data_IF_870681350556
#
_entry.id   IF_870681350556
#
_cell.length_a   1.000
_cell.length_b   1.000
_cell.length_c   1.000
_cell.angle_alpha   90.00
_cell.angle_beta   90.00
_cell.angle_gamma   90.00
#
_symmetry.space_group_name_H-M   'P 1'
#
loop_
_entity.id
_entity.type
_entity.pdbx_description
1 polymer ?
#
# COMPACT_ATOMS: atom_id res chain seq x y z
N UNK A 1 -100.66 -12.21 77.92
CA UNK A 1 -100.27 -11.49 78.31
C UNK A 1 -99.35 -10.34 77.46
N UNK A 2 -99.57 -9.95 76.50
CA UNK A 2 -98.79 -9.44 75.46
C UNK A 2 -97.82 -8.21 76.39
N UNK A 3 -96.48 -8.54 75.66
CA UNK A 3 -95.60 -6.79 75.06
C UNK A 3 -95.27 -7.60 73.89
N UNK A 4 -95.13 -6.73 73.11
CA UNK A 4 -94.34 -6.75 71.35
C UNK A 4 -93.30 -5.69 72.00
N UNK A 5 -91.69 -5.95 71.42
CA UNK A 5 -90.92 -5.35 71.23
C UNK A 5 -90.16 -5.40 69.51
N UNK A 6 -90.59 -3.86 68.77
CA UNK A 6 -89.86 -3.63 67.83
C UNK A 6 -88.07 -3.82 67.77
N UNK A 7 -87.48 -4.59 66.68
CA UNK A 7 -86.10 -4.19 66.90
C UNK A 7 -85.92 -3.57 64.84
N UNK A 8 -85.31 -2.82 65.25
CA UNK A 8 -84.96 -1.82 63.86
C UNK A 8 -83.76 -2.43 63.19
N UNK A 9 -83.70 -2.57 62.53
CA UNK A 9 -82.16 -3.11 61.84
C UNK A 9 -81.26 -1.81 61.43
N UNK A 10 -80.11 -1.74 61.21
CA UNK A 10 -79.09 -0.68 61.44
C UNK A 10 -79.01 -0.80 59.60
N UNK A 11 -78.75 -0.06 59.33
CA UNK A 11 -78.37 0.70 58.15
C UNK A 11 -77.03 0.88 58.26
N UNK A 12 -76.00 0.09 57.47
CA UNK A 12 -74.82 0.17 57.19
C UNK A 12 -74.73 1.37 55.97
N UNK A 13 -73.78 1.87 55.49
CA UNK A 13 -73.59 3.13 55.25
C UNK A 13 -72.38 2.50 54.49
N UNK A 14 -71.97 2.00 53.10
CA UNK A 14 -71.11 1.43 52.37
C UNK A 14 -70.60 3.35 51.57
N UNK A 15 -69.50 3.73 51.59
CA UNK A 15 -68.56 4.42 51.27
C UNK A 15 -68.06 4.15 50.25
N UNK A 16 -68.29 4.10 48.73
CA UNK A 16 -67.77 4.17 47.46
C UNK A 16 -66.24 4.61 47.19
N UNK A 17 -65.81 5.77 48.21
CA UNK A 17 -64.91 6.82 47.87
C UNK A 17 -63.32 5.83 47.83
N UNK A 18 -63.30 5.08 48.35
CA UNK A 18 -61.61 4.33 49.07
C UNK A 18 -61.43 3.75 47.75
N UNK A 19 -61.79 3.22 46.23
CA UNK A 19 -61.38 2.89 45.00
C UNK A 19 -61.16 3.93 44.33
N UNK A 20 -61.41 4.43 43.98
CA UNK A 20 -61.00 5.63 42.80
C UNK A 20 -59.74 5.95 43.21
N UNK A 21 -59.20 6.42 44.32
CA UNK A 21 -58.08 6.96 44.51
C UNK A 21 -57.26 6.45 44.60
N UNK A 22 -57.41 4.88 44.85
CA UNK A 22 -56.58 3.44 45.00
C UNK A 22 -56.20 3.40 42.93
N UNK A 23 -57.16 3.59 42.79
CA UNK A 23 -57.04 3.62 41.17
C UNK A 23 -56.15 3.91 40.54
N UNK A 24 -56.49 5.43 40.78
CA UNK A 24 -55.51 6.62 40.10
C UNK A 24 -53.71 6.92 40.67
N UNK A 25 -53.91 6.23 42.01
CA UNK A 25 -52.64 6.35 42.13
C UNK A 25 -51.96 5.09 41.74
N UNK A 26 -52.65 4.20 41.39
CA UNK A 26 -51.81 2.93 40.70
C UNK A 26 -51.73 3.14 39.42
N UNK A 27 -52.56 4.35 38.70
CA UNK A 27 -51.87 4.44 37.17
C UNK A 27 -50.92 5.53 37.30
N UNK A 28 -51.18 6.42 38.19
CA UNK A 28 -50.06 7.72 38.40
C UNK A 28 -48.53 7.11 38.31
N UNK A 29 -48.69 5.55 39.66
CA UNK A 29 -47.22 4.66 39.60
C UNK A 29 -47.01 4.49 38.31
N UNK A 30 -47.74 3.45 37.88
CA UNK A 30 -47.37 2.89 36.39
C UNK A 30 -47.06 3.91 35.41
N UNK A 31 -47.50 5.22 35.25
CA UNK A 31 -47.02 6.01 34.42
C UNK A 31 -46.04 6.68 34.96
N UNK A 32 -45.65 7.09 35.84
CA UNK A 32 -43.89 7.50 36.43
C UNK A 32 -43.46 5.90 36.06
N UNK A 33 -43.57 4.91 36.30
CA UNK A 33 -42.68 3.74 35.99
C UNK A 33 -42.27 3.59 34.92
N UNK A 34 -43.11 3.72 33.78
CA UNK A 34 -43.20 4.21 32.37
C UNK A 34 -42.03 5.37 31.86
N UNK A 35 -42.09 6.11 32.19
CA UNK A 35 -41.30 7.72 32.38
C UNK A 35 -40.08 7.06 33.20
N UNK A 36 -39.76 6.28 34.08
CA UNK A 36 -38.87 5.81 34.10
C UNK A 36 -37.59 4.79 33.47
N UNK A 37 -38.34 4.51 32.54
CA UNK A 37 -37.81 3.78 31.84
C UNK A 37 -36.81 4.24 31.08
N UNK A 38 -35.35 4.12 31.36
CA UNK A 38 -34.23 5.22 30.88
C UNK A 38 -34.22 4.61 29.51
N UNK A 39 -34.43 5.42 28.70
CA UNK A 39 -34.11 5.63 27.42
C UNK A 39 -32.52 6.15 27.69
N UNK A 40 -32.31 4.24 27.34
CA UNK A 40 -30.65 4.20 27.21
C UNK A 40 -30.87 4.93 25.67
N UNK A 41 -30.56 6.01 25.66
CA UNK A 41 -29.47 6.37 24.48
C UNK A 41 -28.45 5.93 24.27
N UNK A 42 -28.46 4.35 23.78
CA UNK A 42 -27.92 3.59 23.17
C UNK A 42 -26.68 4.28 22.19
N UNK A 43 -25.78 4.71 23.02
CA UNK A 43 -24.80 5.33 22.13
C UNK A 43 -24.67 4.59 20.78
N UNK A 44 -25.73 5.47 19.59
CA UNK A 44 -25.89 4.59 18.27
C UNK A 44 -24.14 4.97 17.89
N UNK A 45 -23.71 3.50 18.19
CA UNK A 45 -21.93 3.37 17.40
C UNK A 45 -22.23 3.96 16.18
N UNK A 46 -21.36 4.70 15.85
CA UNK A 46 -21.66 5.40 14.11
C UNK A 46 -20.52 5.20 13.71
N UNK A 47 -20.18 5.26 12.79
CA UNK A 47 -18.77 4.77 11.53
C UNK A 47 -18.19 6.19 11.10
N UNK A 48 -17.46 6.05 10.69
CA UNK A 48 -17.00 6.92 9.83
C UNK A 48 -16.31 6.24 8.47
N UNK A 49 -16.97 7.10 6.95
CA UNK A 49 -16.73 6.96 6.20
C UNK A 49 -15.53 7.84 5.41
N UNK A 50 -14.25 7.51 5.13
CA UNK A 50 -13.43 7.93 4.63
C UNK A 50 -13.25 7.93 2.92
N UNK A 51 -14.38 8.66 2.38
CA UNK A 51 -14.37 8.45 0.69
C UNK A 51 -13.37 8.89 0.22
N UNK A 52 -13.10 7.96 -0.85
CA UNK A 52 -11.67 8.09 -1.77
C UNK A 52 -12.13 8.21 -3.43
N UNK A 53 -13.43 8.99 -3.95
CA UNK A 53 -13.89 9.73 -4.99
C UNK A 53 -12.87 10.67 -5.12
N UNK A 54 -13.30 11.52 -6.16
CA UNK A 54 -12.58 12.48 -6.46
C UNK A 54 -13.15 13.82 -5.54
N UNK A 55 -14.31 13.56 -5.01
CA UNK A 55 -14.25 14.81 -3.74
C UNK A 55 -13.38 14.66 -2.46
N UNK A 56 -12.48 13.73 -2.08
CA UNK A 56 -11.82 13.60 -1.32
C UNK A 56 -10.32 14.86 -1.41
N UNK A 57 -10.33 15.63 -0.35
CA UNK A 57 -9.25 17.05 0.01
C UNK A 57 -7.98 16.27 0.12
N UNK A 58 -7.86 15.03 0.66
CA UNK A 58 -6.50 14.83 0.50
C UNK A 58 -6.24 13.22 0.79
N UNK A 59 -6.37 12.91 -0.49
CA UNK A 59 -6.25 11.45 -1.18
C UNK A 59 -4.77 10.54 -0.12
N UNK A 60 -3.89 11.11 0.06
CA UNK A 60 -2.41 10.72 0.58
C UNK A 60 -2.88 11.05 2.09
N UNK A 61 -3.08 11.83 2.31
CA UNK A 61 -3.07 11.43 4.10
C UNK A 61 -4.36 11.08 4.27
N UNK A 62 -5.27 10.24 3.70
CA UNK A 62 -6.11 9.52 3.94
C UNK A 62 -5.65 8.00 4.88
N UNK A 63 -4.76 7.83 3.68
CA UNK A 63 -3.84 6.58 3.99
C UNK A 63 -3.50 6.31 5.32
N UNK A 64 -2.80 7.72 5.96
CA UNK A 64 -2.05 7.87 7.15
C UNK A 64 -3.08 7.67 7.84
N UNK A 65 -4.30 8.63 7.47
CA UNK A 65 -4.93 8.42 8.58
C UNK A 65 -5.89 7.19 8.99
N UNK A 66 -5.61 6.01 7.71
CA UNK A 66 -6.12 5.05 8.27
C UNK A 66 -5.17 3.61 9.08
N UNK A 67 -3.84 4.24 8.75
CA UNK A 67 -2.65 3.17 9.45
C UNK A 67 -2.71 3.85 10.27
N UNK A 68 -2.81 4.78 11.03
CA UNK A 68 -2.96 5.44 12.61
C UNK A 68 -3.97 4.63 13.48
N UNK A 69 -5.00 4.79 13.04
CA UNK A 69 -6.55 4.19 13.11
C UNK A 69 -6.26 2.39 13.51
N UNK A 70 -5.62 1.77 12.59
CA UNK A 70 -5.14 0.16 12.77
C UNK A 70 -3.85 0.57 14.25
N UNK A 71 -2.55 1.65 14.09
CA UNK A 71 -1.99 1.41 15.35
C UNK A 71 -2.75 1.48 16.61
N UNK A 72 -3.86 2.39 16.65
CA UNK A 72 -4.06 1.84 18.15
C UNK A 72 -5.16 0.51 18.38
N UNK A 73 -4.84 -0.44 17.79
CA UNK A 73 -5.62 -1.58 18.00
C UNK A 73 -6.96 -1.46 17.59
N UNK A 74 -7.35 -0.88 16.91
CA UNK A 74 -8.63 -1.03 15.92
C UNK A 74 -8.82 -1.97 14.92
N UNK A 75 -9.49 -2.24 14.20
CA UNK A 75 -9.68 -2.70 12.85
C UNK A 75 -10.36 -1.74 11.75
N UNK A 76 -10.34 -1.67 10.51
CA UNK A 76 -11.18 -0.90 9.74
C UNK A 76 -11.71 -1.93 8.42
N UNK A 77 -12.15 -1.32 7.64
CA UNK A 77 -12.41 -1.81 6.40
C UNK A 77 -12.19 -1.11 4.46
N UNK A 78 -11.61 -2.12 4.12
CA UNK A 78 -11.34 -0.96 2.96
C UNK A 78 -12.40 -1.49 1.37
N UNK A 79 -13.07 -0.66 1.54
CA UNK A 79 -14.19 -0.96 0.45
C UNK A 79 -14.03 -0.67 -0.96
N UNK A 80 -13.71 -1.96 -1.59
CA UNK A 80 -13.02 -2.06 -3.01
C UNK A 80 -13.99 -1.62 -3.98
N UNK A 81 -13.20 -0.60 -4.56
CA UNK A 81 -14.11 -0.21 -6.18
C UNK A 81 -15.54 0.43 -5.83
N UNK A 82 -15.53 0.56 -4.12
CA UNK A 82 -16.73 1.66 -3.57
C UNK A 82 -15.75 3.15 -3.88
N UNK A 83 -16.35 4.17 -4.60
CA UNK A 83 -16.07 5.62 -4.10
C UNK A 83 -14.80 5.31 -4.31
N UNK A 84 -14.21 5.21 -5.61
CA UNK A 84 -12.40 4.83 -5.34
C UNK A 84 -11.43 3.87 -4.61
N UNK A 85 -12.27 2.92 -3.32
CA UNK A 85 -11.62 2.53 -2.32
C UNK A 85 -11.61 2.86 -0.93
N UNK A 86 -12.66 3.13 -0.63
CA UNK A 86 -13.19 3.76 0.29
C UNK A 86 -12.83 3.16 1.68
N UNK A 87 -12.37 3.90 2.84
CA UNK A 87 -12.49 3.26 4.32
C UNK A 87 -13.73 3.34 5.25
N UNK A 88 -14.20 2.54 5.83
CA UNK A 88 -14.74 2.68 6.83
C UNK A 88 -14.41 2.02 8.28
N UNK A 89 -14.95 2.95 9.21
CA UNK A 89 -13.86 2.91 10.73
C UNK A 89 -14.99 2.74 11.84
N UNK A 90 -14.51 2.54 13.09
CA UNK A 90 -15.00 3.08 14.10
C UNK A 90 -14.63 4.61 14.40
N UNK A 91 -16.16 5.02 14.94
CA UNK A 91 -16.32 6.55 14.86
C UNK A 91 -15.52 6.98 16.55
N UNK A 92 -14.28 7.42 16.40
CA UNK A 92 -13.58 7.88 17.75
C UNK A 92 -13.35 9.21 17.46
N UNK A 93 -13.28 9.75 18.75
CA UNK A 93 -13.41 11.39 18.29
C UNK A 93 -12.11 11.60 18.19
N UNK A 94 -10.72 11.14 18.46
CA UNK A 94 -9.55 11.20 17.61
C UNK A 94 -9.84 11.05 16.28
N UNK A 95 -10.13 10.05 15.51
CA UNK A 95 -10.30 9.68 13.74
C UNK A 95 -11.09 11.49 13.64
N UNK A 96 -11.68 11.70 13.57
CA UNK A 96 -12.35 13.03 13.02
C UNK A 96 -11.89 13.84 13.46
N UNK A 97 -11.24 14.03 14.85
CA UNK A 97 -10.11 15.18 14.94
C UNK A 97 -9.02 15.37 13.42
N UNK A 98 -8.12 14.08 14.23
CA UNK A 98 -7.01 13.72 13.17
C UNK A 98 -7.06 13.95 11.47
N UNK A 99 -8.50 14.04 11.21
CA UNK A 99 -8.95 13.98 9.93
C UNK A 99 -9.02 15.41 9.51
N UNK A 100 -9.78 16.56 10.38
CA UNK A 100 -9.87 18.08 10.24
C UNK A 100 -8.33 18.37 9.75
N UNK A 101 -7.56 18.01 10.92
CA UNK A 101 -5.85 18.51 11.03
C UNK A 101 -4.95 17.88 9.93
N UNK A 102 -5.61 17.28 9.06
CA UNK A 102 -5.06 16.69 8.12
C UNK A 102 -5.42 16.93 6.51
N UNK A 103 -6.96 17.85 6.78
CA UNK A 103 -7.34 18.06 5.18
C UNK A 103 -7.89 16.78 4.98
N UNK A 104 -8.20 15.93 5.54
CA UNK A 104 -8.93 14.63 5.00
C UNK A 104 -10.67 14.45 5.25
N UNK A 105 -11.71 14.74 4.16
CA UNK A 105 -12.90 14.64 4.39
C UNK A 105 -13.24 13.28 5.19
N UNK A 106 -14.71 13.14 5.66
CA UNK A 106 -14.78 12.04 6.61
C UNK A 106 -16.72 12.60 6.31
N UNK A 107 -17.32 11.23 6.09
CA UNK A 107 -18.52 11.64 6.43
C UNK A 107 -19.13 10.88 7.43
N UNK A 108 -19.79 10.88 9.13
CA UNK A 108 -20.33 10.28 9.79
C UNK A 108 -21.82 9.28 9.26
N UNK A 109 -21.77 8.24 9.65
CA UNK A 109 -22.99 7.55 9.75
C UNK A 109 -23.09 6.84 10.64
N UNK A 110 -24.72 6.91 10.71
CA UNK A 110 -25.15 5.82 12.29
C UNK A 110 -24.48 3.81 12.17
N UNK A 111 -24.82 3.48 12.58
CA UNK A 111 -24.99 1.94 12.27
C UNK A 111 -25.86 1.56 11.20
N UNK A 112 -27.08 2.21 11.42
CA UNK A 112 -27.99 1.41 10.50
C UNK A 112 -27.28 1.62 8.98
N UNK A 113 -27.24 3.15 8.78
CA UNK A 113 -26.40 3.62 7.31
C UNK A 113 -24.72 2.35 6.61
N UNK A 114 -23.95 2.67 7.56
CA UNK A 114 -22.76 1.61 7.65
C UNK A 114 -23.43 0.11 6.93
N UNK A 115 -24.11 -0.38 8.30
CA UNK A 115 -24.50 -1.70 7.68
C UNK A 115 -25.57 -1.58 6.24
N UNK A 116 -26.04 -0.97 5.84
CA UNK A 116 -27.02 -0.28 4.81
C UNK A 116 -25.69 -0.61 3.24
N UNK A 117 -24.74 0.29 3.68
CA UNK A 117 -23.50 0.69 3.08
C UNK A 117 -22.60 -0.67 2.58
N UNK A 118 -22.60 -1.53 3.87
CA UNK A 118 -21.81 -3.07 3.57
C UNK A 118 -22.33 -3.98 2.57
N UNK A 119 -24.29 -4.18 3.10
CA UNK A 119 -24.85 -4.79 2.13
C UNK A 119 -24.69 -4.62 0.56
N UNK A 120 -24.67 -2.95 0.84
CA UNK A 120 -24.66 -2.66 -0.68
C UNK A 120 -23.27 -2.99 -1.49
N UNK A 121 -22.14 -2.90 -0.75
CA UNK A 121 -21.24 -3.41 -1.30
C UNK A 121 -20.51 -5.04 -1.10
N UNK A 122 -21.25 -5.72 -1.05
CA UNK A 122 -21.53 -6.99 -0.81
C UNK A 122 -22.51 -7.61 -1.69
N UNK A 123 -23.66 -7.00 -2.33
CA UNK A 123 -24.36 -7.08 -2.96
C UNK A 123 -23.89 -8.25 -4.45
N UNK A 124 -24.37 -9.53 -4.80
CA UNK A 124 -24.06 -10.08 -5.53
C UNK A 124 -23.46 -9.61 -7.09
N UNK A 125 -24.72 -8.19 -7.44
CA UNK A 125 -23.95 -7.75 -8.72
C UNK A 125 -23.61 -6.79 -8.84
N UNK A 126 -22.83 -6.20 -7.68
CA UNK A 126 -21.65 -5.20 -7.92
C UNK A 126 -20.38 -5.79 -7.60
N UNK A 127 -19.29 -4.86 -8.57
CA UNK A 127 -18.02 -4.99 -9.12
C UNK A 127 -17.58 -4.45 -8.12
N UNK A 128 -18.22 -4.75 -6.09
CA UNK A 128 -17.39 -4.10 -5.03
C UNK A 128 -17.46 -5.09 -3.95
N UNK A 129 -16.61 -4.90 -3.08
CA UNK A 129 -16.03 -5.95 -1.97
C UNK A 129 -15.43 -5.06 -0.47
N UNK A 130 -15.87 -6.05 1.01
CA UNK A 130 -15.67 -5.61 1.61
C UNK A 130 -14.00 -6.06 2.16
N UNK A 131 -13.00 -5.47 2.87
CA UNK A 131 -12.26 -5.98 2.69
C UNK A 131 -11.95 -6.07 4.62
N UNK A 132 -11.68 -7.01 5.47
CA UNK A 132 -11.33 -6.45 7.01
C UNK A 132 -9.61 -5.69 6.63
N UNK A 133 -9.54 -4.62 7.76
CA UNK A 133 -7.91 -4.37 7.45
C UNK A 133 -7.72 -4.66 9.21
N UNK A 134 -7.22 -5.71 9.42
CA UNK A 134 -6.89 -6.53 10.87
C UNK A 134 -5.60 -5.56 11.80
N UNK A 135 -4.54 -5.31 11.20
CA UNK A 135 -3.32 -5.37 11.89
C UNK A 135 -2.77 -3.83 11.20
N UNK A 136 -1.38 -3.29 12.11
CA UNK A 136 -0.69 -2.05 11.25
C UNK A 136 0.67 -3.14 10.53
N UNK A 137 0.48 -2.44 9.73
CA UNK A 137 2.30 -3.64 8.71
C UNK A 137 3.15 -2.83 9.17
N UNK A 138 4.16 -3.65 9.54
CA UNK A 138 5.96 -2.73 9.88
C UNK A 138 5.92 -3.00 8.21
N UNK A 139 7.12 -1.43 8.39
CA UNK A 139 7.41 -1.39 6.72
C UNK A 139 8.94 -1.18 6.93
N UNK A 140 9.40 -1.79 6.05
CA UNK A 140 10.73 -1.49 5.85
C UNK A 140 11.30 -0.84 4.62
N UNK A 141 12.45 0.20 4.76
CA UNK A 141 12.84 0.74 3.43
C UNK A 141 14.35 0.19 3.23
N UNK A 142 14.84 -0.32 2.22
CA UNK A 142 15.97 -0.83 1.93
C UNK A 142 17.17 0.95 1.47
N UNK A 143 17.74 1.18 2.14
CA UNK A 143 18.73 2.00 1.80
C UNK A 143 19.73 2.56 2.68
N UNK A 144 20.92 3.17 2.14
CA UNK A 144 22.19 3.25 2.60
C UNK A 144 21.81 4.30 3.83
N UNK A 145 22.63 3.97 4.59
CA UNK A 145 22.56 4.73 6.36
C UNK A 145 22.19 6.10 6.30
N UNK A 146 23.16 6.87 5.31
CA UNK A 146 22.99 8.40 5.03
C UNK A 146 22.51 8.77 3.89
N UNK A 147 21.86 7.90 3.26
CA UNK A 147 21.08 8.29 2.28
C UNK A 147 19.86 9.52 2.78
N UNK A 148 19.47 10.57 2.12
CA UNK A 148 18.42 11.38 2.30
C UNK A 148 17.03 10.84 2.09
N UNK A 149 15.62 11.01 2.32
CA UNK A 149 14.91 10.36 1.98
C UNK A 149 14.22 10.84 0.90
N UNK A 150 14.46 12.07 0.82
CA UNK A 150 13.95 13.60 -0.63
C UNK A 150 13.99 12.61 -2.03
N UNK A 151 15.35 11.60 -1.87
CA UNK A 151 15.72 10.96 -3.85
C UNK A 151 14.94 10.16 -3.75
N UNK A 152 14.00 9.55 -3.19
CA UNK A 152 12.67 7.80 -3.11
C UNK A 152 11.52 8.71 -2.53
N UNK A 153 10.78 8.72 -3.97
CA UNK A 153 9.00 8.94 -4.04
C UNK A 153 8.42 8.04 -2.59
N UNK A 154 8.54 6.70 -2.12
CA UNK A 154 8.00 6.00 -1.22
C UNK A 154 8.38 6.44 -0.04
N UNK A 155 9.77 7.05 0.39
CA UNK A 155 9.24 7.61 1.75
C UNK A 155 9.30 8.91 1.54
N UNK A 156 9.33 9.38 0.40
CA UNK A 156 8.23 10.74 0.08
C UNK A 156 6.50 10.21 1.01
N UNK A 157 6.17 9.60 0.11
CA UNK A 157 4.74 9.66 0.63
C UNK A 157 4.39 8.73 1.89
N UNK A 158 5.39 8.42 2.51
CA UNK A 158 5.62 8.05 3.79
C UNK A 158 5.40 8.78 4.43
N UNK A 159 6.33 9.90 4.77
CA UNK A 159 6.46 10.73 5.24
C UNK A 159 5.34 11.99 5.33
N UNK A 160 4.94 11.94 3.98
CA UNK A 160 3.64 13.15 4.08
C UNK A 160 2.15 12.16 4.44
N UNK A 161 2.31 11.13 4.30
CA UNK A 161 1.07 10.24 5.13
C UNK A 161 1.50 10.08 6.68
N UNK A 162 2.67 10.59 7.04
CA UNK A 162 2.55 10.08 8.76
C UNK A 162 2.66 8.59 8.87
N UNK A 163 3.18 7.92 7.93
CA UNK A 163 3.67 6.25 8.23
C UNK A 163 5.16 6.17 8.49
N UNK A 164 5.34 5.31 9.80
CA UNK A 164 6.44 4.83 10.54
C UNK A 164 6.90 4.14 9.37
N UNK A 165 8.45 4.10 8.99
CA UNK A 165 9.22 2.98 8.50
C UNK A 165 10.91 3.29 9.32
N UNK A 166 11.37 1.68 8.93
CA UNK A 166 12.45 1.23 9.33
C UNK A 166 13.46 1.62 8.13
N UNK A 167 14.71 2.03 8.61
CA UNK A 167 15.65 1.58 7.59
C UNK A 167 16.69 0.68 7.64
N UNK A 168 16.33 0.00 6.59
CA UNK A 168 17.61 -1.29 6.50
C UNK A 168 18.37 -1.37 5.56
N UNK A 169 19.94 -2.08 5.40
CA UNK A 169 20.90 -2.25 4.39
C UNK A 169 21.42 -3.12 4.28
N UNK A 170 22.13 -3.35 3.57
CA UNK A 170 23.02 -4.71 3.06
C UNK A 170 23.30 -5.71 4.48
N UNK A 171 23.72 -4.96 5.61
CA UNK A 171 24.48 -5.50 6.92
C UNK A 171 22.94 -5.77 7.41
N UNK A 172 21.83 -5.03 7.57
CA UNK A 172 20.46 -5.62 8.68
C UNK A 172 19.95 -6.79 7.59
N UNK A 173 19.82 -6.55 6.50
CA UNK A 173 19.22 -7.65 5.49
C UNK A 173 20.01 -9.20 5.76
N UNK A 174 21.18 -9.76 5.43
CA UNK A 174 21.90 -10.40 5.85
C UNK A 174 21.97 -11.14 7.28
N UNK A 175 21.54 -10.11 7.92
CA UNK A 175 21.72 -10.75 9.70
C UNK A 175 20.29 -11.68 9.76
N UNK A 176 19.23 -10.95 8.31
CA UNK A 176 17.99 -11.53 8.59
C UNK A 176 16.66 -10.52 9.45
N UNK A 177 17.21 -9.55 9.24
CA UNK A 177 16.14 -8.41 10.29
C UNK A 177 14.96 -8.60 9.12
N UNK A 178 14.59 -9.08 7.71
CA UNK A 178 13.79 -8.79 7.40
C UNK A 178 12.44 -9.45 7.50
N UNK A 179 13.07 -10.63 8.56
CA UNK A 179 11.76 -11.49 9.25
C UNK A 179 10.79 -10.68 9.99
N UNK A 180 11.01 -9.35 10.60
CA UNK A 180 10.47 -8.52 11.62
C UNK A 180 9.04 -7.41 10.71
N UNK A 181 9.39 -7.80 8.92
CA UNK A 181 8.62 -6.93 8.79
C UNK A 181 7.75 -7.46 7.42
N UNK A 182 6.54 -6.62 7.31
CA UNK A 182 5.48 -7.39 6.90
C UNK A 182 5.64 -6.78 4.91
N UNK A 183 6.68 -5.49 5.01
CA UNK A 183 6.42 -4.64 3.64
C UNK A 183 8.31 -4.28 3.88
N UNK A 184 8.53 -4.28 2.92
CA UNK A 184 9.91 -4.14 1.84
C UNK A 184 9.92 -3.16 0.87
N UNK A 185 10.55 -1.97 0.89
CA UNK A 185 10.65 -0.96 -0.66
C UNK A 185 11.98 -1.44 -0.96
N UNK A 186 12.34 -1.62 -2.31
CA UNK A 186 13.44 -1.30 -3.24
C UNK A 186 13.24 -0.13 -3.86
N UNK A 187 14.05 1.08 -4.39
CA UNK A 187 13.91 1.76 -5.45
C UNK A 187 14.54 1.90 -6.04
N UNK A 188 15.58 2.92 -6.28
CA UNK A 188 16.70 3.15 -7.26
C UNK A 188 18.14 2.17 -6.87
N UNK A 189 18.08 1.17 -6.20
CA UNK A 189 19.20 0.34 -5.75
C UNK A 189 19.36 -0.60 -7.16
N UNK A 190 20.87 -0.62 -7.46
CA UNK A 190 21.89 -1.76 -8.02
C UNK A 190 21.96 -2.53 -7.97
N UNK A 191 21.39 -3.88 -7.81
CA UNK A 191 21.53 -4.90 -7.64
C UNK A 191 22.59 -5.93 -8.32
N UNK A 192 22.96 -5.41 -9.24
CA UNK A 192 24.04 -5.69 -10.45
C UNK A 192 25.50 -5.40 -10.11
N UNK A 193 25.60 -4.82 -8.94
CA UNK A 193 26.72 -4.37 -8.67
C UNK A 193 27.42 -3.06 -9.56
N UNK A 194 27.13 -2.52 -10.60
CA UNK A 194 27.33 -1.80 -11.45
C UNK A 194 27.40 0.25 -11.17
N UNK A 195 26.74 -0.13 -9.68
CA UNK A 195 26.93 1.46 -9.30
C UNK A 195 25.76 2.28 -10.18
N UNK A 196 24.39 1.52 -10.52
CA UNK A 196 23.28 2.56 -10.92
C UNK A 196 23.97 2.61 -12.57
N UNK A 197 24.77 1.85 -13.30
CA UNK A 197 25.21 2.25 -14.52
C UNK A 197 25.53 3.99 -14.93
N UNK A 198 26.00 4.72 -13.89
CA UNK A 198 26.40 5.96 -13.75
C UNK A 198 28.08 6.34 -14.52
N UNK A 199 28.69 5.14 -14.36
CA UNK A 199 29.92 5.32 -15.06
C UNK A 199 30.25 6.11 -16.16
N UNK A 200 29.23 5.68 -17.24
CA UNK A 200 29.56 6.87 -18.52
C UNK A 200 29.65 8.05 -17.72
N UNK A 201 29.03 9.10 -17.75
CA UNK A 201 28.32 9.77 -17.04
C UNK A 201 28.92 10.95 -16.29
N UNK A 202 29.42 9.75 -14.97
CA UNK A 202 29.56 10.48 -13.64
C UNK A 202 30.71 9.71 -13.31
N UNK A 203 31.57 8.96 -14.03
CA UNK A 203 32.96 8.46 -12.83
C UNK A 203 33.75 9.06 -12.46
N UNK A 204 33.95 10.39 -12.90
CA UNK A 204 34.68 11.44 -12.32
C UNK A 204 34.20 12.40 -11.54
N UNK A 205 33.01 12.44 -10.88
CA UNK A 205 32.13 12.72 -10.09
C UNK A 205 32.57 12.74 -8.44
N UNK A 206 32.70 13.51 -7.51
CA UNK A 206 33.04 13.55 -6.28
C UNK A 206 31.77 12.28 -5.60
N UNK A 207 30.54 12.14 -5.62
CA UNK A 207 29.48 11.98 -5.27
C UNK A 207 29.13 10.40 -5.62
N UNK A 208 30.05 10.33 -7.24
CA UNK A 208 29.99 8.88 -7.73
C UNK A 208 30.87 8.16 -6.73
N UNK A 209 32.60 8.58 -7.14
CA UNK A 209 33.30 7.68 -6.42
C UNK A 209 33.24 7.73 -5.23
N UNK A 210 32.79 8.14 -4.04
CA UNK A 210 31.83 8.57 -2.87
C UNK A 210 31.28 7.47 -2.23
N UNK A 211 30.16 7.17 -3.52
CA UNK A 211 29.44 6.04 -3.05
C UNK A 211 29.74 4.52 -3.92
N UNK A 212 30.53 4.53 -5.06
CA UNK A 212 31.76 3.28 -5.12
C UNK A 212 32.35 3.11 -4.28
N UNK A 213 33.41 3.50 -3.22
CA UNK A 213 34.12 3.79 -2.13
C UNK A 213 33.40 3.25 -1.00
N UNK A 214 32.30 3.03 -0.90
CA UNK A 214 31.51 3.14 0.49
C UNK A 214 30.79 1.67 0.23
N UNK A 215 30.11 1.40 -1.09
CA UNK A 215 29.44 0.30 -1.30
C UNK A 215 31.17 -0.61 -1.52
N UNK A 216 32.43 -0.71 -1.83
CA UNK A 216 33.46 -1.35 -1.78
C UNK A 216 33.57 -1.71 -0.27
N UNK A 217 33.73 -0.45 0.48
CA UNK A 217 33.98 -0.62 1.98
C UNK A 217 33.49 -1.52 2.65
N UNK A 218 31.96 -1.45 2.51
CA UNK A 218 30.64 -2.47 2.90
C UNK A 218 31.01 -3.53 2.42
N UNK A 219 31.53 -4.22 1.47
CA UNK A 219 31.30 -5.34 0.72
C UNK A 219 32.55 -6.07 1.77
N UNK A 220 34.19 -5.23 1.57
CA UNK A 220 34.93 -5.94 2.50
C UNK A 220 34.72 -6.31 3.56
N UNK A 221 33.82 -5.00 4.44
CA UNK A 221 33.70 -5.26 6.21
C UNK A 221 32.67 -6.71 5.88
N UNK A 222 31.70 -6.79 5.01
CA UNK A 222 31.11 -8.14 5.27
C UNK A 222 31.46 -8.82 4.59
N UNK A 223 33.17 -9.19 4.20
CA UNK A 223 33.87 -10.42 4.27
C UNK A 223 34.03 -10.63 2.45
N UNK A 224 33.16 -10.12 1.54
CA UNK A 224 32.62 -9.98 0.08
C UNK A 224 34.33 -9.24 -0.93
N UNK A 225 34.62 -9.81 -1.44
CA UNK A 225 35.50 -9.96 -2.52
C UNK A 225 35.43 -8.48 -3.76
N UNK A 226 33.85 -8.81 -4.10
CA UNK A 226 32.71 -7.74 -4.87
C UNK A 226 31.53 -7.32 -4.49
N UNK A 227 31.62 -6.27 -4.91
CA UNK A 227 30.13 -5.58 -4.58
C UNK A 227 28.94 -6.64 -5.28
N UNK A 228 29.24 -6.87 -6.80
CA UNK A 228 28.39 -7.91 -6.72
C UNK A 228 27.71 -9.20 -6.61
N UNK A 229 29.14 -9.75 -5.65
CA UNK A 229 28.52 -10.70 -4.58
C UNK A 229 27.91 -10.45 -3.42
N UNK A 230 28.43 -9.36 -3.13
CA UNK A 230 27.44 -8.88 -2.06
C UNK A 230 25.87 -8.34 -2.03
N UNK A 231 25.84 -7.75 -3.30
CA UNK A 231 24.61 -7.94 -3.77
C UNK A 231 23.31 -8.75 -4.24
N UNK A 232 24.05 -10.13 -4.62
CA UNK A 232 23.28 -11.09 -5.03
C UNK A 232 23.57 -11.86 -3.72
N UNK A 233 23.94 -11.61 -2.72
CA UNK A 233 23.26 -12.28 -1.41
C UNK A 233 22.03 -11.63 -1.18
N UNK A 234 22.38 -10.14 -0.91
CA UNK A 234 21.39 -9.33 -0.80
C UNK A 234 20.25 -10.08 -1.25
N UNK A 235 20.04 -9.71 -2.48
CA UNK A 235 18.64 -10.15 -3.37
C UNK A 235 18.05 -11.73 -2.85
N UNK A 236 19.31 -12.69 -2.88
CA UNK A 236 18.87 -14.02 -2.33
C UNK A 236 18.19 -14.21 -1.44
N UNK A 237 18.27 -13.22 0.32
CA UNK A 237 17.91 -13.32 0.87
C UNK A 237 16.54 -12.57 1.12
N UNK A 238 16.30 -11.63 0.49
CA UNK A 238 15.24 -10.26 -0.39
C UNK A 238 14.18 -11.64 -0.72
N UNK A 239 14.94 -12.67 -1.74
CA UNK A 239 13.72 -13.77 -2.51
C UNK A 239 13.15 -14.75 -1.49
N UNK A 240 14.32 -14.94 -0.43
CA UNK A 240 13.44 -16.24 0.76
C UNK A 240 12.79 -15.40 1.51
N UNK A 241 12.85 -14.24 2.33
CA UNK A 241 12.10 -13.34 2.95
C UNK A 241 10.56 -12.71 2.07
N UNK A 242 10.37 -13.04 0.84
CA UNK A 242 9.38 -12.97 -0.13
C UNK A 242 8.52 -14.34 -0.09
N UNK A 243 9.31 -15.77 -0.24
CA UNK A 243 8.98 -16.84 0.01
C UNK A 243 8.41 -17.41 1.17
N UNK A 244 8.91 -16.93 2.13
CA UNK A 244 8.17 -17.48 3.58
C UNK A 244 7.39 -16.20 3.83
N UNK A 245 6.66 -15.26 2.81
CA UNK A 245 5.53 -14.65 3.07
C UNK A 245 4.93 -13.27 3.21
N UNK A 246 6.55 -12.60 2.93
CA UNK A 246 6.99 -11.06 2.90
C UNK A 246 6.22 -10.44 1.78
N UNK A 247 6.14 -9.16 1.57
CA UNK A 247 5.88 -8.44 0.58
C UNK A 247 6.78 -7.76 0.31
N UNK A 248 7.34 -7.24 -1.01
CA UNK A 248 8.15 -6.69 -1.80
C UNK A 248 7.86 -5.64 -2.56
N UNK A 249 7.89 -4.24 -2.45
CA UNK A 249 7.61 -3.07 -3.23
C UNK A 249 8.83 -2.67 -4.03
N UNK A 250 9.01 -2.99 -5.30
CA UNK A 250 10.24 -2.02 -5.89
C UNK A 250 9.92 -1.19 -7.07
N UNK A 251 10.33 -0.11 -7.11
CA UNK A 251 10.59 0.97 -7.62
C UNK A 251 11.73 1.22 -8.86
N UNK A 252 11.31 1.96 -9.81
CA UNK A 252 12.58 2.51 -10.77
C UNK A 252 13.71 1.06 -10.92
N UNK A 253 14.83 1.23 -10.95
CA UNK A 253 15.85 0.23 -10.90
C UNK A 253 16.05 -0.66 -9.88
N UNK A 254 15.43 -0.80 -8.88
CA UNK A 254 14.94 -1.90 -7.78
C UNK A 254 14.24 -2.91 -8.50
N UNK A 255 13.78 -2.63 -9.65
CA UNK A 255 12.98 -3.51 -10.38
C UNK A 255 13.56 -4.23 -11.35
N UNK A 256 14.09 -4.11 -12.31
CA UNK A 256 14.54 -4.51 -13.36
C UNK A 256 16.11 -5.33 -12.73
N UNK A 257 17.10 -4.71 -11.82
CA UNK A 257 18.54 -5.37 -11.40
C UNK A 257 18.21 -6.27 -10.29
N UNK A 258 17.12 -6.23 -10.00
CA UNK A 258 16.66 -7.35 -9.07
C UNK A 258 16.89 -8.38 -9.49
N UNK A 259 15.78 -8.89 -10.63
CA UNK A 259 15.82 -10.07 -11.67
C UNK A 259 16.92 -10.22 -12.29
N UNK A 260 17.88 -9.07 -12.68
CA UNK A 260 19.10 -9.56 -13.44
C UNK A 260 19.85 -9.77 -12.65
N UNK A 261 20.31 -9.67 -11.29
CA UNK A 261 21.29 -10.22 -10.26
C UNK A 261 20.33 -11.70 -10.56
N UNK A 262 19.35 -12.26 -10.03
CA UNK A 262 19.26 -13.51 -10.42
C UNK A 262 18.88 -14.31 -11.08
N UNK A 263 19.13 -13.84 -12.58
CA UNK A 263 19.16 -14.64 -13.69
C UNK A 263 20.30 -14.85 -14.10
N UNK A 264 21.63 -13.61 -13.41
CA UNK A 264 23.08 -13.92 -13.50
C UNK A 264 23.91 -14.15 -12.37
N UNK A 265 22.89 -15.15 -11.79
CA UNK A 265 23.89 -15.85 -10.24
C UNK A 265 24.90 -16.15 -10.37
N UNK A 266 25.09 -16.93 -11.60
CA UNK A 266 26.39 -18.02 -11.84
C UNK A 266 27.79 -17.06 -12.58
N UNK A 267 27.22 -16.08 -12.79
CA UNK A 267 27.99 -15.34 -13.86
C UNK A 267 28.67 -13.61 -13.32
N UNK A 268 29.70 -13.25 -13.35
CA UNK A 268 30.18 -12.14 -13.51
C UNK A 268 29.88 -11.38 -14.54
N UNK A 269 28.89 -10.53 -14.09
CA UNK A 269 28.36 -9.15 -15.60
C UNK A 269 28.99 -8.25 -15.46
N UNK A 270 29.64 -7.49 -14.24
CA UNK A 270 30.02 -6.43 -13.95
C UNK A 270 31.37 -5.92 -14.90
N UNK A 271 31.29 -5.14 -16.01
CA UNK A 271 32.45 -4.73 -16.68
C UNK A 271 33.98 -4.36 -15.78
N UNK A 272 34.60 -4.81 -16.80
CA UNK A 272 35.74 -4.44 -15.51
C UNK A 272 36.11 -3.19 -15.24
N UNK A 273 36.11 -2.04 -16.43
CA UNK A 273 36.14 -0.64 -16.15
C UNK A 273 35.51 -0.37 -14.91
N UNK A 274 34.17 -1.18 -14.31
CA UNK A 274 33.46 -0.89 -13.05
C UNK A 274 33.93 -1.67 -12.21
N UNK A 275 33.96 -2.56 -12.04
CA UNK A 275 34.35 -3.93 -10.85
C UNK A 275 36.03 -4.17 -11.05
N UNK A 276 36.73 -4.03 -12.06
CA UNK A 276 38.12 -4.22 -11.91
C UNK A 276 38.36 -5.67 -11.74
N UNK A 277 37.55 -6.59 -12.30
CA UNK A 277 37.33 -7.88 -12.38
C UNK A 277 37.38 -7.95 -13.80
N UNK A 278 37.69 -9.74 -14.12
CA UNK A 278 37.47 -10.18 -15.30
C UNK A 278 35.77 -10.35 -15.22
N UNK A 279 35.00 -9.92 -16.29
CA UNK A 279 33.85 -10.35 -17.29
C UNK A 279 33.40 -11.91 -17.31
N UNK A 280 32.66 -12.89 -17.58
CA UNK A 280 31.87 -13.27 -18.13
C UNK A 280 32.42 -13.20 -19.50
N UNK A 281 32.38 -14.48 -20.48
CA UNK A 281 31.69 -14.57 -21.69
C UNK A 281 30.51 -15.08 -22.22
N UNK A 282 29.76 -14.49 -23.16
CA UNK A 282 28.31 -15.02 -23.53
C UNK A 282 27.49 -15.35 -22.41
N UNK A 283 27.21 -13.74 -21.85
CA UNK A 283 26.65 -13.90 -20.49
C UNK A 283 25.15 -13.90 -21.09
N UNK A 284 24.55 -13.24 -22.31
CA UNK A 284 23.48 -13.60 -22.70
C UNK A 284 22.81 -14.81 -23.66
N UNK A 285 23.50 -15.89 -23.61
CA UNK A 285 23.25 -17.16 -23.60
C UNK A 285 22.92 -18.45 -22.53
N UNK A 286 23.38 -17.60 -21.30
CA UNK A 286 23.90 -18.36 -19.78
C UNK A 286 22.76 -17.47 -18.78
N UNK A 287 21.77 -16.65 -19.06
CA UNK A 287 21.12 -16.13 -18.23
C UNK A 287 20.42 -17.38 -17.65
N UNK A 288 19.83 -17.56 -16.52
CA UNK A 288 18.99 -18.41 -15.97
C UNK A 288 18.02 -17.45 -15.30
N UNK A 289 16.66 -17.38 -16.03
CA UNK A 289 15.34 -17.04 -16.08
C UNK A 289 14.52 -17.58 -14.89
N UNK A 290 14.43 -18.72 -14.57
CA UNK A 290 13.76 -19.73 -13.79
C UNK A 290 13.82 -19.36 -12.64
N UNK A 291 15.25 -18.47 -11.99
CA UNK A 291 15.33 -17.81 -10.98
C UNK A 291 14.75 -15.60 -10.80
N UNK A 292 14.72 -15.73 -11.77
CA UNK A 292 13.91 -14.27 -11.71
C UNK A 292 12.26 -14.47 -11.12
N UNK A 293 11.87 -13.18 -10.62
CA UNK A 293 10.57 -13.05 -10.08
C UNK A 293 9.42 -12.70 -11.11
N UNK A 294 9.78 -11.41 -12.30
CA UNK A 294 8.81 -11.06 -12.91
C UNK A 294 9.28 -11.35 -14.38
N UNK A 295 10.71 -10.93 -14.99
CA UNK A 295 10.95 -10.69 -16.33
C UNK A 295 11.99 -12.16 -16.87
N UNK A 296 11.99 -12.44 -17.94
CA UNK A 296 12.05 -13.83 -18.64
C UNK A 296 13.04 -12.69 -20.32
N UNK A 297 13.39 -14.08 -20.81
CA UNK A 297 14.06 -13.61 -22.26
C UNK A 297 14.82 -12.40 -22.52
N UNK A 298 14.80 -11.83 -21.49
CA UNK A 298 15.97 -10.56 -21.49
C UNK A 298 17.07 -10.53 -21.68
N UNK A 299 18.04 -9.26 -22.74
CA UNK A 299 19.00 -9.41 -23.13
C UNK A 299 19.92 -8.38 -22.11
N UNK A 300 20.97 -8.63 -21.66
CA UNK A 300 22.16 -7.68 -20.54
C UNK A 300 22.80 -6.51 -21.83
N UNK A 301 23.01 -5.54 -20.93
CA UNK A 301 23.84 -4.40 -21.82
C UNK A 301 25.02 -4.44 -21.13
N UNK A 302 26.38 -4.97 -22.13
CA UNK A 302 27.21 -5.12 -21.02
C UNK A 302 28.67 -3.78 -21.33
N UNK A 303 27.87 -3.18 -21.94
CA UNK A 303 29.15 -1.80 -22.52
C UNK A 303 29.05 -0.92 -21.10
N UNK A 304 29.79 -1.06 -20.61
CA UNK A 304 30.18 0.46 -19.60
C UNK A 304 29.84 1.69 -20.00
N UNK A 305 29.47 2.18 -21.06
CA UNK A 305 29.10 3.83 -21.73
C UNK A 305 27.43 3.99 -21.48
N UNK A 306 26.85 2.83 -22.01
CA UNK A 306 25.66 2.23 -21.75
C UNK A 306 24.74 2.10 -20.55
N UNK A 307 24.04 3.57 -20.50
CA UNK A 307 23.12 3.81 -18.96
C UNK A 307 22.36 2.68 -18.93
N UNK A 308 21.72 1.87 -20.11
CA UNK A 308 20.88 0.81 -19.80
C UNK A 308 21.52 -0.15 -18.75
N UNK A 309 20.91 -1.30 -18.26
CA UNK A 309 21.30 -2.55 -17.68
C UNK A 309 20.52 -3.66 -18.57
N UNK A 310 19.62 -3.57 -19.55
CA UNK A 310 19.48 -4.70 -20.82
C UNK A 310 18.12 -3.75 -20.88
N UNK A 311 17.94 -4.97 -21.90
CA UNK A 311 16.15 -4.72 -22.23
C UNK A 311 14.73 -5.31 -22.17
N UNK A 312 14.84 -5.03 -20.43
CA UNK A 312 13.70 -5.45 -19.70
C UNK A 312 13.25 -3.93 -19.55
N UNK A 313 13.92 -3.05 -19.72
CA UNK A 313 13.35 -1.50 -19.90
C UNK A 313 13.06 -0.79 -21.41
N UNK A 314 12.37 0.03 -21.21
CA UNK A 314 11.82 0.62 -22.82
C UNK A 314 12.98 1.90 -22.86
N UNK A 315 13.52 1.86 -24.42
CA UNK A 315 14.22 2.85 -24.74
C UNK A 315 13.25 4.27 -24.79
N UNK A 316 13.20 5.44 -23.86
CA UNK A 316 12.26 6.42 -24.53
C UNK A 316 13.33 7.18 -24.98
N UNK A 317 13.37 7.85 -25.93
CA UNK A 317 13.60 8.63 -26.98
C UNK A 317 12.29 9.89 -26.07
N UNK A 318 13.02 10.65 -25.09
CA UNK A 318 12.46 11.92 -24.51
C UNK A 318 11.61 13.10 -25.32
N UNK A 319 12.81 13.14 -26.91
CA UNK A 319 11.96 13.91 -27.49
C UNK A 319 10.68 13.41 -28.24
N UNK A 320 9.87 12.30 -28.21
CA UNK A 320 9.16 12.10 -29.04
C UNK A 320 8.12 11.66 -27.70
N UNK A 321 8.06 12.51 -26.90
CA UNK A 321 6.62 12.13 -25.82
C UNK A 321 6.29 13.59 -24.96
N UNK A 322 5.60 14.12 -25.40
CA UNK A 322 5.33 15.40 -24.78
C UNK A 322 4.74 14.66 -22.86
N UNK A 323 4.96 15.27 -21.97
CA UNK A 323 4.59 15.09 -21.03
C UNK A 323 2.69 15.25 -21.00
N UNK A 324 2.60 15.74 -21.61
CA UNK A 324 0.79 15.52 -21.51
C UNK A 324 0.21 14.78 -22.62
N UNK A 325 1.25 13.55 -23.19
CA UNK A 325 0.27 13.05 -24.05
C UNK A 325 1.06 11.49 -23.32
N UNK A 326 2.16 11.59 -22.56
CA UNK A 326 2.24 10.51 -21.77
C UNK A 326 1.39 9.59 -20.63
N UNK A 327 1.05 8.85 -20.59
CA UNK A 327 -0.17 8.22 -19.48
C UNK A 327 0.23 6.57 -19.67
N UNK A 328 -0.64 5.88 -18.48
CA UNK A 328 -0.63 4.74 -18.42
C UNK A 328 -2.19 4.73 -17.59
N UNK A 329 -3.44 3.17 -17.74
CA UNK A 329 -4.32 3.04 -17.63
C UNK A 329 -4.65 1.75 -16.42
N UNK A 330 -4.74 1.73 -15.29
CA UNK A 330 -5.35 0.96 -14.72
C UNK A 330 -6.60 -0.39 -14.69
N UNK A 331 -5.79 -1.71 -14.83
CA UNK A 331 -6.95 -2.44 -15.49
C UNK A 331 -7.89 -2.50 -14.06
N UNK A 332 -9.28 -2.66 -15.05
CA UNK A 332 -10.57 -2.84 -14.04
C UNK A 332 -10.68 -3.91 -13.77
N UNK A 333 -10.22 -4.56 -12.37
CA UNK A 333 -10.14 -6.31 -11.60
C UNK A 333 -11.88 -6.20 -11.14
N UNK A 334 -11.89 -7.43 -11.00
CA UNK A 334 -13.06 -7.39 -9.97
C UNK A 334 -12.59 -7.77 -8.41
N UNK A 335 -13.35 -7.03 -7.50
CA UNK A 335 -13.00 -6.92 -6.34
C UNK A 335 -13.61 -8.13 -5.43
N UNK A 336 -14.75 -9.19 -6.07
CA UNK A 336 -15.06 -10.82 -6.04
C UNK A 336 -14.08 -11.53 -6.28
N UNK A 337 -13.42 -11.62 -7.75
CA UNK A 337 -12.65 -12.33 -8.17
C UNK A 337 -11.55 -12.39 -8.20
N UNK A 338 -10.96 -11.23 -8.22
CA UNK A 338 -9.43 -11.13 -8.17
C UNK A 338 -9.04 -9.93 -7.12
N UNK A 339 -9.43 -10.09 -5.67
CA UNK A 339 -9.81 -8.92 -4.98
C UNK A 339 -8.02 -8.53 -4.70
N UNK A 340 -6.58 -8.69 -4.68
CA UNK A 340 -5.24 -8.59 -4.52
C UNK A 340 -5.22 -7.69 -5.59
N UNK A 341 -5.39 -8.21 -6.92
CA UNK A 341 -5.08 -6.87 -7.73
C UNK A 341 -6.17 -5.66 -8.17
N UNK A 342 -7.11 -5.92 -7.46
CA UNK A 342 -8.03 -4.79 -7.00
C UNK A 342 -7.71 -3.94 -6.03
N UNK A 343 -7.43 -4.65 -4.72
CA UNK A 343 -6.58 -3.72 -3.52
C UNK A 343 -5.28 -2.33 -4.07
N UNK A 344 -4.54 -3.40 -5.27
CA UNK A 344 -3.21 -2.34 -5.93
C UNK A 344 -4.04 -1.25 -6.65
N UNK A 345 -5.08 -1.62 -7.38
CA UNK A 345 -5.50 -0.29 -8.57
C UNK A 345 -6.53 0.90 -8.36
N UNK A 346 -6.75 0.64 -6.59
CA UNK A 346 -7.53 1.51 -6.34
C UNK A 346 -7.19 2.96 -6.24
N UNK A 347 -8.24 3.39 -7.48
CA UNK A 347 -7.63 5.01 -6.93
C UNK A 347 -9.23 5.58 -7.65
N UNK A 348 -8.90 7.05 -7.56
CA UNK A 348 -10.29 7.59 -8.09
C UNK A 348 -9.96 8.26 -9.63
N UNK A 349 -9.25 7.82 -10.36
CA UNK A 349 -9.27 8.02 -11.88
C UNK A 349 -8.74 6.72 -12.61
N UNK A 350 -8.82 6.33 -13.56
CA UNK A 350 -8.09 5.45 -14.05
C UNK A 350 -6.93 5.45 -15.05
N UNK A 351 -7.11 6.54 -15.57
CA UNK A 351 -5.78 7.20 -16.51
C UNK A 351 -5.09 8.21 -15.50
N UNK A 352 -3.90 7.60 -15.79
CA UNK A 352 -2.66 8.08 -14.63
C UNK A 352 -1.27 8.65 -15.07
N UNK A 353 -0.93 10.36 -15.38
CA UNK A 353 0.28 10.65 -15.77
C UNK A 353 1.17 9.61 -15.80
N UNK A 354 2.32 9.80 -17.26
CA UNK A 354 3.45 8.67 -16.87
C UNK A 354 4.60 9.82 -16.19
N UNK A 355 5.40 9.25 -16.48
CA UNK A 355 6.79 9.83 -15.29
C UNK A 355 7.51 8.86 -15.92
N UNK A 356 8.81 9.26 -15.86
CA UNK A 356 10.01 8.77 -15.95
C UNK A 356 11.17 8.39 -15.08
N UNK A 357 12.24 7.64 -15.37
CA UNK A 357 13.06 7.36 -14.56
C UNK A 357 14.46 6.29 -14.74
N UNK A 358 15.36 4.98 -14.28
CA UNK A 358 16.15 4.73 -14.88
C UNK A 358 16.00 3.28 -15.50
N UNK A 359 14.58 2.59 -14.80
CA UNK A 359 13.52 2.10 -15.63
C UNK A 359 12.29 2.90 -16.16
N UNK A 360 12.01 3.22 -16.56
CA UNK A 360 10.48 4.02 -16.82
C UNK A 360 9.56 3.22 -17.27
N UNK A 361 9.85 2.12 -17.93
CA UNK A 361 8.63 0.88 -18.08
C UNK A 361 8.85 0.00 -18.60
N UNK A 362 7.95 -1.08 -18.50
CA UNK A 362 8.99 -2.73 -18.78
C UNK A 362 8.11 -3.33 -20.23
N UNK A 363 9.29 -3.57 -21.08
CA UNK A 363 8.97 -4.10 -22.13
C UNK A 363 7.74 -5.62 -21.75
N UNK A 364 6.57 -5.70 -22.57
CA UNK A 364 5.43 -6.15 -22.11
C UNK A 364 5.38 -8.27 -22.61
N UNK A 365 6.87 -7.81 -23.67
CA UNK A 365 7.10 -9.23 -24.18
C UNK A 365 8.22 -9.72 -23.30
N UNK A 366 8.51 -9.47 -22.09
CA UNK A 366 9.86 -9.42 -21.37
C UNK A 366 9.26 -10.14 -19.66
N UNK A 367 7.91 -9.40 -19.55
CA UNK A 367 7.13 -10.24 -18.67
C UNK A 367 6.72 -11.68 -18.37
N UNK A 368 6.96 -12.22 -17.37
CA UNK A 368 6.60 -13.64 -16.80
C UNK A 368 4.79 -13.83 -17.41
N UNK A 369 4.58 -15.49 -17.80
CA UNK A 369 3.22 -15.32 -17.98
C UNK A 369 2.16 -15.39 -16.91
N UNK A 370 3.22 -15.75 -15.33
CA UNK A 370 2.45 -15.74 -14.54
C UNK A 370 2.07 -14.28 -13.25
N UNK A 371 2.96 -13.53 -13.95
CA UNK A 371 2.70 -12.01 -13.51
C UNK A 371 2.01 -11.28 -13.78
N UNK A 372 0.58 -10.41 -13.05
CA UNK A 372 -0.51 -10.05 -13.30
C UNK A 372 -0.12 -8.66 -13.98
N UNK A 373 -0.51 -7.97 -14.73
CA UNK A 373 -0.01 -6.71 -15.35
C UNK A 373 -1.04 -5.82 -14.87
N UNK A 374 -0.71 -4.46 -13.91
CA UNK A 374 -1.72 -3.94 -13.41
C UNK A 374 -1.90 -2.31 -14.10
N UNK A 375 -1.18 -2.27 -14.83
CA UNK A 375 -1.59 -0.97 -15.43
C UNK A 375 -0.18 -1.54 -16.73
N UNK A 376 -0.79 -0.76 -18.02
CA UNK A 376 0.18 -0.64 -19.44
C UNK A 376 -0.10 0.57 -19.92
N UNK A 377 0.20 1.07 -20.41
CA UNK A 377 0.48 2.27 -21.81
C UNK A 377 0.14 1.90 -23.00
N UNK A 378 -1.47 2.61 -23.28
CA UNK A 378 -2.45 2.50 -24.33
C UNK A 378 -1.49 2.75 -25.64
N UNK A 379 -1.56 1.50 -26.64
CA UNK A 379 -1.26 1.64 -28.01
C UNK A 379 0.63 1.50 -27.85
N UNK A 380 1.08 1.22 -26.89
CA UNK A 380 1.97 0.82 -26.88
C UNK A 380 2.58 -1.11 -25.58
N UNK A 381 3.69 -1.43 -26.07
CA UNK A 381 3.86 -2.50 -25.83
C UNK A 381 4.37 -2.57 -24.84
N UNK A 382 4.33 -1.36 -23.96
CA UNK A 382 4.97 -1.24 -22.38
C UNK A 382 3.62 -1.32 -21.11
N UNK A 383 4.31 -1.76 -20.08
CA UNK A 383 3.69 -1.94 -19.02
C UNK A 383 4.35 -1.36 -17.73
N UNK A 384 3.64 -0.65 -16.53
CA UNK A 384 4.18 0.08 -15.52
C UNK A 384 4.11 -0.16 -14.43
N UNK A 385 3.03 -1.37 -14.00
CA UNK A 385 2.66 -1.90 -12.94
C UNK A 385 2.50 -3.04 -12.91
N UNK A 386 3.12 -3.77 -12.08
CA UNK A 386 3.06 -5.19 -11.79
C UNK A 386 2.82 -6.21 -10.31
N UNK A 387 2.31 -6.83 -10.81
CA UNK A 387 2.53 -7.74 -9.25
C UNK A 387 2.27 -9.42 -9.39
N UNK A 388 2.95 -10.38 -8.83
CA UNK A 388 3.05 -11.56 -8.87
C UNK A 388 3.03 -12.51 -7.40
N UNK A 389 3.29 -13.30 -7.70
CA UNK A 389 3.31 -14.45 -6.01
C UNK A 389 4.42 -15.03 -6.27
N UNK A 390 5.51 -15.36 -5.02
CA UNK A 390 6.60 -16.27 -5.32
C UNK A 390 6.86 -17.06 -3.62
N UNK A 391 6.66 -18.20 -3.57
CA UNK A 391 5.89 -19.20 -2.48
C UNK A 391 5.16 -18.30 -1.72
N UNK A 392 4.89 -17.90 -0.43
CA UNK A 392 3.79 -17.84 0.12
C UNK A 392 3.77 -16.49 0.65
N UNK A 393 4.58 -15.18 -0.30
CA UNK A 393 4.94 -14.16 -0.19
C UNK A 393 4.26 -13.42 -1.78
N UNK A 394 4.37 -12.34 -1.71
CA UNK A 394 4.25 -11.27 -3.01
C UNK A 394 5.12 -10.36 -3.09
N UNK A 395 5.03 -9.66 -4.21
CA UNK A 395 5.59 -8.48 -5.06
C UNK A 395 5.04 -7.54 -6.13
N UNK A 396 4.85 -6.69 -6.04
CA UNK A 396 4.81 -5.63 -6.69
C UNK A 396 6.00 -4.82 -7.05
N UNK A 397 6.13 -4.62 -9.12
CA UNK A 397 6.89 -4.17 -9.61
C UNK A 397 6.47 -2.39 -10.11
N UNK A 398 6.58 -1.41 -9.78
CA UNK A 398 5.94 -0.11 -10.47
C UNK A 398 7.55 0.65 -10.95
N UNK A 399 7.40 0.50 -12.09
CA UNK A 399 8.25 1.17 -13.28
C UNK A 399 7.91 2.93 -12.77
N UNK A 400 9.27 3.87 -13.23
CA UNK A 400 9.58 5.00 -12.91
C UNK A 400 9.93 5.68 -11.88
N UNK A 401 10.35 6.93 -11.53
CA UNK A 401 11.01 7.42 -10.63
C UNK A 401 10.21 7.76 -9.49
N UNK A 402 9.41 8.73 -9.80
CA UNK A 402 8.66 9.69 -8.78
C UNK A 402 7.43 10.57 -9.74
N UNK A 403 6.26 9.93 -9.56
CA UNK A 403 4.34 10.14 -10.12
C UNK A 403 4.51 11.66 -10.29
N UNK A 404 5.08 12.65 -9.71
CA UNK A 404 4.74 13.96 -9.87
C UNK A 404 6.47 14.75 -10.57
N UNK A 405 7.44 13.95 -10.49
CA UNK A 405 8.28 14.68 -10.97
C UNK A 405 8.27 14.16 -12.58
N UNK A 406 7.73 14.66 -13.56
CA UNK A 406 8.03 13.53 -15.17
C UNK A 406 9.35 13.27 -15.50
N UNK A 407 10.30 13.95 -15.44
CA UNK A 407 11.73 13.85 -15.72
C UNK A 407 12.45 13.68 -14.95
N UNK A 408 12.34 13.24 -13.76
CA UNK A 408 13.43 13.46 -12.58
C UNK A 408 14.97 13.26 -12.92
N UNK A 409 15.84 13.94 -12.42
CA UNK A 409 17.28 13.91 -12.75
C UNK A 409 17.89 13.69 -11.74
N UNK A 410 18.82 13.62 -11.52
CA UNK A 410 20.27 13.64 -10.49
C UNK A 410 20.26 15.45 -9.82
N UNK A 411 20.21 15.33 -9.01
CA UNK A 411 20.20 17.09 -8.31
C UNK A 411 18.92 17.61 -8.17
N UNK A 412 17.66 17.30 -8.87
CA UNK A 412 16.40 17.80 -8.84
C UNK A 412 15.83 18.03 -7.44
N UNK A 413 15.49 19.04 -6.77
CA UNK A 413 14.75 18.94 -5.21
C UNK A 413 13.64 18.19 -5.32
N UNK A 414 13.49 17.71 -3.89
CA UNK A 414 12.81 16.43 -3.92
C UNK A 414 11.14 16.61 -4.06
N UNK A 415 10.15 16.09 -4.15
CA UNK A 415 8.67 16.52 -4.58
C UNK A 415 7.70 17.01 -3.64
N UNK A 416 7.20 18.29 -3.32
CA UNK A 416 6.41 18.92 -2.35
C UNK A 416 5.06 18.30 -2.53
N UNK A 417 4.68 17.03 -1.97
CA UNK A 417 3.81 16.77 -1.59
C UNK A 417 2.37 17.28 -1.73
N UNK A 418 2.48 18.10 -0.93
CA UNK A 418 1.71 19.24 -0.40
C UNK A 418 0.93 19.94 -1.70
N UNK A 419 1.76 19.63 -2.73
CA UNK A 419 0.99 20.87 -4.14
C UNK A 419 0.06 19.30 -4.83
N UNK A 420 0.46 17.77 -4.41
CA UNK A 420 -0.04 17.32 -4.97
C UNK A 420 -1.03 15.96 -4.05
N UNK A 421 -1.58 16.69 -3.05
CA UNK A 421 -2.16 15.72 -2.52
C UNK A 421 -3.25 14.69 -2.44
N UNK A 422 -3.83 15.32 -3.81
CA UNK A 422 -4.82 13.97 -4.83
C UNK A 422 -3.96 12.89 -5.42
N UNK A 423 -2.81 13.14 -6.00
CA UNK A 423 -1.61 12.24 -6.86
C UNK A 423 -1.97 11.02 -6.85
N UNK A 424 -2.73 10.31 -8.05
CA UNK A 424 -2.93 9.35 -8.54
C UNK A 424 -2.25 8.33 -8.43
N UNK A 425 -0.48 8.96 -8.77
CA UNK A 425 0.43 8.09 -8.83
C UNK A 425 0.84 7.74 -7.74
N UNK A 426 1.15 8.81 -6.34
CA UNK A 426 1.34 8.76 -5.36
C UNK A 426 0.19 7.53 -4.48
N UNK A 427 -1.16 7.65 -4.99
CA UNK A 427 -1.83 6.70 -4.67
C UNK A 427 -1.12 5.08 -4.77
N UNK A 428 -1.04 4.61 -5.69
CA UNK A 428 -0.75 3.25 -5.98
C UNK A 428 0.49 2.87 -5.11
N UNK A 429 1.12 3.67 -4.39
CA UNK A 429 2.43 3.09 -3.61
C UNK A 429 1.69 3.29 -2.67
N UNK A 430 0.86 4.01 -2.21
CA UNK A 430 -0.05 3.79 -0.43
C UNK A 430 -1.36 2.31 -0.48
N UNK A 431 -1.65 2.54 -1.47
CA UNK A 431 -2.52 0.79 -1.78
C UNK A 431 -1.39 -0.42 -1.35
N UNK A 432 0.33 -0.47 -2.02
CA UNK A 432 0.72 -1.27 -1.28
C UNK A 432 0.82 -1.37 -0.24
N UNK A 433 1.36 0.00 0.35
CA UNK A 433 1.28 -0.22 2.51
C UNK A 433 0.37 -1.00 3.27
N UNK A 434 -0.70 -0.75 2.49
CA UNK A 434 -1.95 -0.90 3.29
C UNK A 434 -2.42 -2.63 3.43
N UNK A 435 -1.82 -3.02 2.17
CA UNK A 435 -2.22 -4.66 1.30
C UNK A 435 -2.03 -5.19 2.67
N UNK A 436 -0.82 -5.39 3.54
CA UNK A 436 -0.76 -6.49 4.21
C UNK A 436 -1.20 -6.13 5.60
N UNK A 437 -1.91 -5.03 5.24
CA UNK A 437 -3.03 -5.15 6.90
C UNK A 437 -4.44 -5.34 6.36
N UNK A 438 -4.62 -6.33 5.07
CA UNK A 438 -5.77 -6.93 4.47
C UNK A 438 -5.99 -8.52 5.07
N UNK A 439 -7.24 -8.58 5.74
CA UNK A 439 -7.32 -9.95 6.07
C UNK A 439 -6.98 -11.08 4.63
N UNK A 440 -6.83 -12.40 4.34
CA UNK A 440 -6.93 -12.87 3.05
C UNK A 440 -8.18 -13.42 2.72
N UNK A 441 -8.89 -13.19 1.45
CA UNK A 441 -10.26 -13.26 1.39
C UNK A 441 -9.96 -14.78 0.56
N UNK A 442 -10.76 -15.77 1.20
CA UNK A 442 -10.66 -16.66 -0.32
C UNK A 442 -10.99 -16.07 -1.25
N UNK A 443 -10.75 -16.87 -2.37
CA UNK A 443 -11.44 -16.64 -4.13
C UNK A 443 -12.67 -17.29 -3.81
N UNK A 444 -13.78 -16.26 -4.03
CA UNK A 444 -15.00 -17.54 -4.07
C UNK A 444 -15.15 -18.09 -5.31
N UNK A 445 -14.89 -19.51 -5.18
CA UNK A 445 -15.27 -19.89 -6.29
C UNK A 445 -16.89 -20.42 -6.98
#
# INVERSE_FOLDING_TARGET
>A
MKIDRILQPIKWLHQPETNEKMYSLRRLLLALLLCLIPIGAGIAQSRVLIPMDAGQTNHLKAYGLMFQHLATGETGTWLLNYRGGSFLTTNRSDIVRNARIRNVRVELLSESQAQALIREVESQGANTAAVNLEKVPKIAVYTPPQALPWDDAVTLALDYAEVPYEKLYDREVLRGDLAEYDWLHLHHEDFTGQYGKFYAMYRNAPWYIERVNKQKAMAQELGYAKVSALKLDVVLTIKEYIGNGGFLFAMCSGTNTFDIALAARELDIVPPEIGGFPMDTNINQRLDYEETLAFSNFSLVNDPFIYQHGDIDVEVNLNQLSESLDYFTLFDFSAKWDPVPTMLTQNHVSSIPGFYGQTTAFRKDKVKSNVVILAESPGRDQVKYLHGNYGKGTFTFYAGHDPEDYTHRVGDPPTDLSLHVNSPGYRLILNNILFPAAEKKKKET
#
